data_IF_214108388754
#
_entry.id   IF_214108388754
#
_cell.length_a   1.000
_cell.length_b   1.000
_cell.length_c   1.000
_cell.angle_alpha   90.00
_cell.angle_beta   90.00
_cell.angle_gamma   90.00
#
_symmetry.space_group_name_H-M   'P 1'
#
loop_
_entity.id
_entity.type
_entity.pdbx_description
1 polymer ?
#
# COMPACT_ATOMS: atom_id res chain seq x y z
N UNK A 1 -25.72 7.04 -10.43
CA UNK A 1 -24.31 7.68 -10.79
C UNK A 1 -24.36 9.40 -11.36
N UNK A 2 -25.90 9.36 -12.19
CA UNK A 2 -25.77 10.80 -12.41
C UNK A 2 -26.27 12.32 -11.38
N UNK A 3 -26.33 11.64 -10.07
CA UNK A 3 -26.30 12.93 -8.93
C UNK A 3 -25.53 13.85 -8.27
N UNK A 4 -23.98 13.27 -9.13
CA UNK A 4 -22.36 13.93 -8.10
C UNK A 4 -22.08 14.89 -8.96
N UNK A 5 -22.48 15.88 -10.14
CA UNK A 5 -22.02 16.97 -10.97
C UNK A 5 -23.44 17.86 -11.47
N UNK A 6 -23.61 18.52 -10.66
CA UNK A 6 -24.69 19.79 -11.41
C UNK A 6 -23.45 20.65 -11.41
N UNK A 7 -22.74 20.77 -13.30
CA UNK A 7 -22.25 22.01 -13.49
C UNK A 7 -22.39 23.43 -13.45
N UNK A 8 -21.48 23.80 -12.70
CA UNK A 8 -21.17 25.40 -12.94
C UNK A 8 -21.11 26.02 -11.19
N UNK A 9 -21.51 25.19 -10.39
CA UNK A 9 -21.06 26.13 -9.01
C UNK A 9 -20.23 25.32 -7.73
N UNK A 10 -19.63 24.59 -8.40
CA UNK A 10 -18.48 23.79 -7.06
C UNK A 10 -17.61 24.40 -7.48
N UNK A 11 -17.62 24.53 -5.97
CA UNK A 11 -15.65 24.69 -5.00
C UNK A 11 -15.28 23.42 -4.81
N UNK A 12 -14.07 23.23 -5.30
CA UNK A 12 -12.93 22.16 -4.88
C UNK A 12 -11.93 22.63 -4.16
N UNK A 13 -11.62 22.35 -3.52
CA UNK A 13 -10.45 22.69 -2.02
C UNK A 13 -9.28 21.30 -2.59
N UNK A 14 -8.20 21.50 -2.90
CA UNK A 14 -6.86 20.99 -2.96
C UNK A 14 -5.85 20.87 -1.88
N UNK A 15 -6.17 20.35 -1.15
CA UNK A 15 -4.98 19.84 -0.15
C UNK A 15 -3.79 19.48 0.01
N UNK A 16 -2.52 20.21 -0.49
CA UNK A 16 -1.48 20.26 -0.90
C UNK A 16 -0.60 21.50 -1.65
N UNK A 17 0.73 21.47 -1.33
CA UNK A 17 1.68 22.31 -1.72
C UNK A 17 1.25 22.96 -3.30
N UNK A 18 1.40 24.27 -3.70
CA UNK A 18 0.27 24.70 -5.05
C UNK A 18 1.52 24.43 -5.84
N UNK A 19 3.10 24.11 -5.69
CA UNK A 19 4.07 23.94 -6.53
C UNK A 19 4.58 22.38 -7.05
N UNK A 20 3.43 21.34 -6.41
CA UNK A 20 3.46 20.27 -6.65
C UNK A 20 3.23 19.88 -8.43
N UNK A 21 4.34 19.33 -9.01
CA UNK A 21 4.13 19.52 -10.85
C UNK A 21 2.83 18.62 -11.41
N UNK A 22 2.56 17.43 -10.79
CA UNK A 22 1.38 16.36 -11.03
C UNK A 22 0.26 17.33 -10.90
N UNK A 23 -0.05 18.59 -10.01
CA UNK A 23 -1.13 19.46 -9.96
C UNK A 23 -1.59 20.46 -10.63
N UNK A 24 -0.48 20.31 -11.89
CA UNK A 24 -1.18 21.42 -12.89
C UNK A 24 -2.30 20.56 -13.99
N UNK A 25 -1.80 19.47 -13.85
CA UNK A 25 -2.45 18.45 -15.15
C UNK A 25 -4.24 18.33 -14.24
N UNK A 26 -4.31 17.96 -13.46
CA UNK A 26 -5.63 18.08 -12.76
C UNK A 26 -6.17 19.38 -12.92
N UNK A 27 -5.23 20.76 -12.32
CA UNK A 27 -5.95 21.93 -12.73
C UNK A 27 -6.66 22.07 -13.96
N UNK A 28 -5.86 21.80 -15.36
CA UNK A 28 -6.21 21.96 -16.50
C UNK A 28 -7.70 21.01 -16.47
N UNK A 29 -7.70 19.78 -16.13
CA UNK A 29 -8.55 19.02 -15.92
C UNK A 29 -9.74 19.49 -15.26
N UNK A 30 -9.80 20.61 -14.67
CA UNK A 30 -10.92 21.00 -13.09
C UNK A 30 -11.39 22.30 -13.77
N UNK A 31 -11.04 22.63 -15.21
CA UNK A 31 -11.55 24.15 -15.36
C UNK A 31 -12.77 24.68 -15.10
N UNK A 32 -13.53 23.15 -15.59
CA UNK A 32 -15.27 23.90 -14.75
C UNK A 32 -15.34 24.53 -13.43
N UNK A 33 -14.21 24.05 -12.54
CA UNK A 33 -14.61 24.30 -10.95
C UNK A 33 -13.79 25.60 -10.44
N UNK A 34 -14.62 26.13 -9.52
CA UNK A 34 -13.30 27.35 -8.56
C UNK A 34 -12.10 26.29 -7.79
N UNK A 35 -11.43 25.93 -8.38
CA UNK A 35 -10.08 25.22 -7.71
C UNK A 35 -9.16 26.62 -6.39
N UNK A 36 -9.25 26.24 -5.42
CA UNK A 36 -8.84 26.93 -4.30
C UNK A 36 -7.33 25.32 -3.78
N UNK A 37 -6.01 25.90 -3.70
CA UNK A 37 -5.08 25.10 -3.84
C UNK A 37 -4.28 25.69 -3.02
N UNK A 38 -3.48 24.68 -1.57
CA UNK A 38 -3.12 25.04 -0.34
C UNK A 38 -2.62 24.20 0.71
N UNK A 39 -1.46 24.16 1.43
CA UNK A 39 -1.35 23.35 2.39
C UNK A 39 -1.81 23.94 3.96
N UNK A 40 -2.07 25.06 3.88
CA UNK A 40 -2.33 25.50 5.39
C UNK A 40 -3.90 26.36 5.67
N UNK A 41 -4.34 26.16 6.33
CA UNK A 41 -5.66 26.93 7.03
C UNK A 41 -5.81 27.83 6.52
N UNK A 42 -5.26 29.32 6.67
CA UNK A 42 -5.56 30.54 5.73
C UNK A 42 -5.84 30.96 4.73
N UNK A 43 -5.41 29.61 4.04
CA UNK A 43 -5.50 29.71 1.86
C UNK A 43 -6.72 29.14 2.13
N UNK A 44 -7.56 28.28 2.45
CA UNK A 44 -8.45 27.28 2.80
C UNK A 44 -10.18 28.26 3.22
N UNK A 45 -9.58 28.19 4.48
CA UNK A 45 -10.32 29.50 5.01
C UNK A 45 -11.65 30.01 4.86
N UNK A 46 -11.39 30.93 3.53
CA UNK A 46 -12.06 31.64 2.51
C UNK A 46 -12.96 31.23 1.39
N UNK A 47 -12.70 30.39 1.22
CA UNK A 47 -13.27 29.46 0.63
C UNK A 47 -14.07 28.01 0.70
N UNK A 48 -13.84 27.49 2.11
CA UNK A 48 -14.11 26.37 2.81
C UNK A 48 -15.64 26.68 3.27
N UNK A 49 -16.42 27.38 3.40
CA UNK A 49 -17.91 27.49 3.70
C UNK A 49 -18.38 26.96 2.59
N UNK A 50 -18.10 27.16 0.79
CA UNK A 50 -18.52 27.19 -0.34
C UNK A 50 -18.45 25.84 -0.61
N UNK A 51 -17.50 25.28 -0.41
CA UNK A 51 -16.51 23.72 -0.44
C UNK A 51 -17.56 22.63 -0.47
N UNK A 52 -17.82 22.11 -1.36
CA UNK A 52 -18.59 20.79 -1.86
C UNK A 52 -17.96 19.40 -2.34
N UNK A 53 -16.46 19.60 -3.02
CA UNK A 53 -15.19 18.88 -2.87
C UNK A 53 -14.31 19.32 -2.62
N UNK A 54 -13.49 17.96 -1.64
CA UNK A 54 -11.95 18.20 -1.54
C UNK A 54 -11.41 17.16 -2.01
N UNK A 55 -10.21 17.37 -2.45
CA UNK A 55 -9.29 16.65 -2.48
C UNK A 55 -7.52 16.90 -1.81
N UNK A 56 -7.68 15.92 -1.06
CA UNK A 56 -6.50 15.82 -0.18
C UNK A 56 -5.34 15.23 -1.17
N UNK A 57 -4.33 15.83 -1.36
CA UNK A 57 -3.62 15.77 -2.10
C UNK A 57 -2.00 15.51 -1.32
N UNK A 58 -1.17 15.65 -0.20
CA UNK A 58 -0.56 15.68 0.24
C UNK A 58 -0.76 16.25 1.96
N UNK A 59 -2.23 16.52 2.26
CA UNK A 59 -2.23 16.76 3.36
C UNK A 59 -2.27 16.22 4.59
N UNK A 60 -1.52 17.20 5.69
CA UNK A 60 -1.26 16.45 7.00
C UNK A 60 -2.91 16.38 7.64
N UNK A 61 -2.93 15.39 8.97
CA UNK A 61 -4.16 15.01 9.78
C UNK A 61 -4.96 16.83 10.12
N UNK A 62 -4.02 17.42 10.64
CA UNK A 62 -4.03 18.01 11.26
C UNK A 62 -4.85 19.25 10.47
N UNK A 63 -4.18 19.68 9.12
CA UNK A 63 -5.45 20.53 8.09
C UNK A 63 -6.17 19.89 7.44
N UNK A 64 -6.34 18.31 7.30
CA UNK A 64 -7.56 18.01 7.07
C UNK A 64 -8.82 18.13 7.79
N UNK A 65 -8.56 17.82 9.34
CA UNK A 65 -9.39 17.96 10.25
C UNK A 65 -9.88 19.29 10.33
N UNK A 66 -9.15 20.44 10.41
CA UNK A 66 -9.12 22.03 10.15
C UNK A 66 -10.51 22.35 9.27
N UNK A 67 -10.27 21.79 8.04
CA UNK A 67 -10.45 22.21 6.70
C UNK A 67 -12.03 21.46 7.11
N UNK A 68 -12.36 20.01 7.29
CA UNK A 68 -13.09 19.54 7.51
C UNK A 68 -14.05 20.15 8.33
N UNK A 69 -13.91 20.62 9.14
CA UNK A 69 -14.99 21.49 10.25
C UNK A 69 -15.92 22.71 10.10
N UNK A 70 -14.91 23.13 9.03
CA UNK A 70 -15.61 24.61 8.58
C UNK A 70 -15.58 24.66 7.19
N UNK A 71 -15.98 23.03 6.58
CA UNK A 71 -16.78 22.66 5.28
C UNK A 71 -18.06 21.94 5.14
N UNK A 72 -19.05 22.91 5.37
CA UNK A 72 -20.60 22.28 6.23
C UNK A 72 -21.42 21.66 4.45
N UNK A 73 -20.89 22.14 3.30
CA UNK A 73 -21.24 21.70 2.64
C UNK A 73 -21.03 20.36 1.96
N UNK A 74 -19.85 19.95 1.97
CA UNK A 74 -18.88 18.66 1.62
C UNK A 74 -19.67 17.79 0.98
N UNK A 75 -19.27 17.19 -0.33
CA UNK A 75 -20.57 15.96 -0.90
C UNK A 75 -19.44 14.74 -1.67
N UNK A 76 -18.05 15.01 -1.25
CA UNK A 76 -17.35 14.52 -2.11
C UNK A 76 -15.73 14.83 -1.29
N UNK A 77 -14.86 13.61 -1.08
CA UNK A 77 -13.40 13.45 -0.35
C UNK A 77 -12.72 12.75 -1.03
N UNK A 78 -11.23 13.10 -1.93
CA UNK A 78 -10.86 11.98 -2.61
C UNK A 78 -9.80 12.38 -1.68
N UNK A 79 -9.11 10.69 -1.66
CA UNK A 79 -7.68 10.81 -0.38
C UNK A 79 -6.95 10.65 -2.04
N UNK A 80 -5.89 10.80 -2.47
CA UNK A 80 -4.58 10.60 -3.57
C UNK A 80 -4.05 9.04 -2.42
N UNK A 81 -3.55 8.92 -1.81
CA UNK A 81 -3.12 8.07 -0.78
C UNK A 81 -4.31 6.63 -1.03
N UNK A 82 -3.81 5.20 -1.34
CA UNK A 82 -4.52 3.87 -1.01
C UNK A 82 -4.84 4.09 0.50
N UNK A 83 -3.96 4.51 1.17
CA UNK A 83 -3.53 3.62 2.87
C UNK A 83 -4.28 4.96 3.65
N UNK A 84 -5.15 5.31 4.16
CA UNK A 84 -5.49 6.42 5.05
C UNK A 84 -5.85 6.38 6.34
N UNK A 85 -4.14 5.74 7.16
CA UNK A 85 -4.53 5.84 8.52
C UNK A 85 -3.89 6.70 9.36
N UNK A 86 -3.45 7.59 7.94
CA UNK A 86 -2.39 8.72 8.85
C UNK A 86 -3.42 9.89 8.88
N UNK A 87 -4.58 9.94 8.24
CA UNK A 87 -5.50 10.85 8.27
C UNK A 87 -6.97 10.76 9.11
N UNK A 88 -7.18 9.64 9.69
CA UNK A 88 -7.90 9.01 10.15
C UNK A 88 -8.31 9.99 11.42
N UNK A 89 -9.70 10.38 11.40
CA UNK A 89 -10.33 11.79 12.83
C UNK A 89 -10.94 11.23 12.93
N UNK A 90 -11.54 11.64 14.55
CA UNK A 90 -13.19 11.84 14.17
C UNK A 90 -13.94 12.67 13.67
N UNK A 91 -13.36 13.60 12.81
CA UNK A 91 -14.19 14.28 12.26
C UNK A 91 -14.44 13.56 10.69
N UNK A 92 -13.18 13.15 10.09
CA UNK A 92 -13.14 12.30 9.20
C UNK A 92 -14.00 11.13 9.27
N UNK A 93 -14.03 10.49 10.42
CA UNK A 93 -15.18 9.21 10.40
C UNK A 93 -16.73 9.71 10.92
N UNK A 94 -16.73 11.01 11.27
CA UNK A 94 -18.22 11.54 10.81
C UNK A 94 -18.88 11.63 9.59
N UNK A 95 -17.67 12.76 8.67
CA UNK A 95 -18.26 13.21 7.49
C UNK A 95 -19.54 12.47 7.08
N UNK A 96 -20.47 13.04 6.74
CA UNK A 96 -21.36 12.33 5.57
C UNK A 96 -20.53 12.02 3.91
N UNK A 97 -20.28 12.82 4.05
CA UNK A 97 -19.47 12.92 2.34
C UNK A 97 -19.32 11.92 1.68
N UNK A 98 -19.13 11.23 0.55
CA UNK A 98 -18.62 10.36 -0.13
C UNK A 98 -16.83 10.29 0.27
N UNK A 99 -16.66 9.25 0.65
CA UNK A 99 -14.83 9.31 0.99
C UNK A 99 -14.38 8.02 -0.32
N UNK A 100 -13.70 8.46 -0.94
CA UNK A 100 -13.22 7.82 -1.95
C UNK A 100 -11.51 8.09 -1.54
N UNK A 101 -11.15 6.80 -2.52
CA UNK A 101 -8.97 7.02 -2.17
C UNK A 101 -8.71 6.38 -3.40
N UNK A 102 -7.41 6.39 -3.38
CA UNK A 102 -5.86 5.99 -4.51
C UNK A 102 -6.03 4.41 -4.55
N UNK A 103 -7.17 3.79 -3.99
CA UNK A 103 -6.97 2.18 -4.14
C UNK A 103 -6.85 2.07 -5.48
N UNK A 104 -6.02 0.87 -5.74
CA UNK A 104 -5.92 0.12 -6.70
C UNK A 104 -4.39 0.92 -7.92
N UNK A 105 -4.59 2.24 -7.82
CA UNK A 105 -3.55 3.15 -8.38
C UNK A 105 -2.06 3.12 -8.21
N UNK A 106 -1.61 2.26 -7.15
CA UNK A 106 -0.62 1.78 -7.28
C UNK A 106 0.16 0.49 -6.98
N UNK A 107 -1.04 -0.54 -7.14
CA UNK A 107 -1.36 -1.88 -7.39
C UNK A 107 -0.09 -2.66 -8.18
N UNK A 108 -0.04 -1.83 -9.25
CA UNK A 108 1.15 -2.54 -10.13
C UNK A 108 2.67 -2.02 -9.91
N UNK A 109 2.15 -0.91 -9.66
CA UNK A 109 4.27 -0.72 -9.07
C UNK A 109 4.64 -0.96 -8.60
N UNK A 110 3.72 -1.61 -7.19
CA UNK A 110 4.26 -2.43 -6.06
C UNK A 110 4.15 -3.85 -6.08
N UNK A 111 3.58 -4.28 -7.40
CA UNK A 111 4.16 -5.89 -7.29
C UNK A 111 5.33 -5.43 -8.18
N UNK A 112 6.06 -4.59 -8.99
CA UNK A 112 6.61 -4.51 -10.23
C UNK A 112 8.05 -4.31 -8.84
N UNK A 113 8.00 -3.24 -7.57
CA UNK A 113 8.99 -2.86 -6.66
C UNK A 113 9.06 -4.76 -5.90
N UNK A 114 7.99 -5.67 -5.63
CA UNK A 114 8.41 -6.48 -4.49
C UNK A 114 9.24 -7.49 -5.34
N UNK A 115 8.47 -7.59 -6.73
CA UNK A 115 9.91 -8.74 -7.85
C UNK A 115 11.23 -8.43 -7.79
N UNK A 116 11.22 -6.95 -8.06
CA UNK A 116 12.73 -6.43 -7.94
C UNK A 116 13.38 -7.33 -6.89
N UNK A 117 12.83 -6.54 -5.37
CA UNK A 117 13.48 -7.11 -3.95
C UNK A 117 13.66 -8.58 -3.95
N UNK A 118 12.67 -9.45 -4.91
CA UNK A 118 13.17 -10.60 -4.81
C UNK A 118 14.02 -11.36 -5.37
N UNK A 119 14.45 -10.25 -6.86
CA UNK A 119 15.00 -10.49 -7.31
C UNK A 119 16.64 -10.38 -7.13
N UNK A 120 16.27 -9.52 -6.23
CA UNK A 120 17.70 -8.53 -5.39
C UNK A 120 18.46 -9.43 -4.44
N UNK A 121 17.50 -10.38 -3.92
CA UNK A 121 17.88 -11.76 -3.12
C UNK A 121 18.38 -12.68 -4.04
N UNK A 122 17.25 -13.12 -4.73
CA UNK A 122 18.14 -14.28 -5.65
C UNK A 122 19.05 -13.83 -5.91
N UNK A 123 19.33 -13.24 -6.86
CA UNK A 123 20.49 -12.90 -7.59
C UNK A 123 21.95 -12.42 -7.39
N UNK A 124 21.65 -12.03 -5.61
CA UNK A 124 22.79 -11.66 -5.00
C UNK A 124 23.60 -9.95 -5.17
N UNK A 125 22.04 -9.20 -6.06
CA UNK A 125 22.37 -8.10 -6.55
C UNK A 125 23.59 -6.91 -5.32
N UNK A 126 23.45 -7.11 -4.05
CA UNK A 126 23.97 -6.33 -3.03
C UNK A 126 25.57 -7.13 -3.37
N UNK A 127 25.82 -8.03 -3.51
CA UNK A 127 27.57 -8.49 -3.64
C UNK A 127 27.92 -7.99 -4.66
N UNK A 128 26.78 -7.96 -6.17
CA UNK A 128 27.62 -7.79 -7.68
C UNK A 128 27.63 -6.28 -7.64
N UNK A 129 26.82 -5.42 -6.80
CA UNK A 129 27.10 -3.86 -7.08
C UNK A 129 28.00 -3.61 -6.84
N UNK A 130 28.76 -4.37 -5.41
CA UNK A 130 29.63 -4.35 -4.20
C UNK A 130 30.94 -4.29 -5.02
N UNK A 131 31.30 -5.40 -5.61
CA UNK A 131 32.08 -5.87 -6.18
C UNK A 131 32.77 -5.14 -7.75
N UNK A 132 31.32 -4.84 -8.10
CA UNK A 132 31.66 -3.68 -9.45
C UNK A 132 32.03 -2.62 -8.67
N UNK A 133 31.48 -1.82 -7.55
CA UNK A 133 31.97 -0.68 -7.26
C UNK A 133 33.80 -0.47 -6.87
N UNK A 134 33.86 -1.82 -6.29
CA UNK A 134 35.70 -2.14 -6.42
C UNK A 134 36.19 -2.06 -7.41
N UNK A 135 36.16 -2.49 -8.76
CA UNK A 135 36.31 -2.66 -9.86
C UNK A 135 36.85 -4.27 -9.74
N UNK A 136 36.38 -5.00 -9.26
CA UNK A 136 36.49 -6.27 -9.10
C UNK A 136 35.70 -7.12 -10.38
N UNK A 137 35.95 -8.66 -10.34
CA UNK A 137 34.87 -9.65 -11.24
C UNK A 137 35.04 -10.38 -10.47
N UNK A 138 34.52 -10.98 -10.12
CA UNK A 138 33.76 -12.09 -8.79
C UNK A 138 32.65 -13.21 -9.32
N UNK A 139 32.75 -14.05 -10.05
CA UNK A 139 32.05 -14.98 -10.22
C UNK A 139 30.80 -15.87 -9.09
N UNK A 140 29.56 -15.40 -9.03
CA UNK A 140 29.18 -16.48 -7.74
C UNK A 140 27.71 -17.18 -8.30
N UNK A 141 27.58 -17.68 -7.52
CA UNK A 141 26.39 -18.67 -7.46
C UNK A 141 25.03 -18.00 -7.09
N UNK A 142 24.02 -18.07 -7.94
CA UNK A 142 22.59 -16.93 -7.92
C UNK A 142 21.27 -18.18 -7.71
N UNK A 143 20.44 -18.44 -7.29
CA UNK A 143 19.24 -18.88 -6.92
C UNK A 143 18.37 -18.60 -8.36
N UNK A 144 17.70 -19.63 -8.92
CA UNK A 144 16.11 -19.90 -9.33
C UNK A 144 15.35 -19.00 -8.75
N UNK A 145 14.56 -17.96 -8.68
CA UNK A 145 12.82 -18.11 -8.07
C UNK A 145 12.04 -19.05 -8.71
N UNK A 146 12.13 -19.46 -10.04
CA UNK A 146 11.37 -20.40 -10.72
C UNK A 146 11.18 -21.47 -9.67
N UNK A 147 9.93 -22.32 -9.42
CA UNK A 147 9.64 -22.92 -8.45
C UNK A 147 9.42 -22.97 -6.56
N UNK A 148 10.49 -21.33 -6.30
CA UNK A 148 10.25 -21.25 -5.40
C UNK A 148 8.68 -20.99 -4.71
N UNK A 149 8.52 -20.64 -3.50
CA UNK A 149 6.99 -20.33 -3.27
C UNK A 149 7.06 -19.00 -2.29
N UNK A 150 6.19 -17.84 -2.97
CA UNK A 150 6.06 -17.06 -2.12
C UNK A 150 4.45 -17.00 -1.59
N UNK A 151 4.99 -16.40 -0.50
CA UNK A 151 3.73 -16.32 0.64
C UNK A 151 2.97 -14.77 0.80
N UNK A 152 1.83 -14.54 0.23
CA UNK A 152 1.42 -13.03 0.12
C UNK A 152 0.34 -13.04 1.65
N UNK A 153 0.98 -12.22 2.84
CA UNK A 153 -0.14 -11.95 3.98
C UNK A 153 -1.13 -10.58 3.33
N UNK A 154 -1.91 -11.02 3.39
CA UNK A 154 -3.06 -9.72 2.83
C UNK A 154 -3.29 -10.03 1.28
N UNK A 155 -3.39 -10.92 0.93
CA UNK A 155 -3.98 -11.23 -1.05
C UNK A 155 -5.15 -10.37 -1.33
N UNK A 156 -5.05 -9.61 -0.88
CA UNK A 156 -6.14 -8.10 -2.11
C UNK A 156 -5.37 -7.66 -3.62
N UNK A 157 -5.81 -6.17 -3.52
CA UNK A 157 -5.75 -5.76 -4.75
C UNK A 157 -3.84 -5.89 -5.41
N UNK A 158 -3.06 -5.29 -4.19
CA UNK A 158 -1.48 -5.57 -3.90
C UNK A 158 -0.94 -6.77 -4.55
N UNK A 159 -1.52 -7.72 -3.78
CA UNK A 159 -1.63 -9.19 -3.30
C UNK A 159 -1.51 -10.12 -4.50
N UNK A 160 -2.25 -9.71 -5.24
CA UNK A 160 -3.25 -10.24 -6.79
C UNK A 160 -1.64 -9.70 -7.60
N UNK A 161 -1.45 -8.45 -7.84
CA UNK A 161 -0.27 -8.06 -8.80
C UNK A 161 0.83 -8.27 -8.40
N UNK A 162 1.29 -8.74 -7.09
CA UNK A 162 2.67 -9.71 -6.50
C UNK A 162 2.10 -10.80 -7.19
N UNK A 163 1.57 -11.71 -7.15
CA UNK A 163 1.29 -13.04 -7.25
C UNK A 163 1.24 -13.51 -8.70
N UNK A 164 0.01 -11.96 -9.69
CA UNK A 164 0.27 -12.53 -11.16
C UNK A 164 1.77 -12.18 -11.62
N UNK A 165 3.02 -11.57 -10.99
CA UNK A 165 4.24 -11.36 -11.31
C UNK A 165 5.01 -12.25 -11.19
N UNK A 166 5.02 -12.92 -9.82
CA UNK A 166 5.64 -13.97 -9.42
C UNK A 166 4.99 -15.41 -10.02
N UNK A 167 4.08 -15.94 -10.52
CA UNK A 167 3.13 -16.88 -10.94
C UNK A 167 3.57 -16.71 -12.58
N UNK A 168 3.95 -15.83 -13.07
CA UNK A 168 5.04 -15.24 -14.82
C UNK A 168 6.19 -15.54 -14.35
N UNK A 169 6.75 -16.06 -13.22
CA UNK A 169 8.58 -15.85 -13.10
C UNK A 169 8.12 -17.62 -12.51
N UNK A 170 7.42 -18.29 -12.70
CA UNK A 170 7.48 -19.91 -12.18
C UNK A 170 7.96 -19.96 -11.03
N UNK A 171 7.06 -18.85 -9.97
CA UNK A 171 7.14 -19.28 -8.50
C UNK A 171 5.45 -19.78 -8.23
N UNK A 172 5.36 -20.79 -6.62
CA UNK A 172 4.34 -21.22 -6.75
C UNK A 172 3.94 -20.01 -5.39
N UNK A 173 2.47 -19.47 -6.01
CA UNK A 173 1.48 -18.39 -5.37
C UNK A 173 0.78 -18.80 -4.34
N UNK A 174 0.95 -18.39 -2.94
CA UNK A 174 0.63 -18.70 -1.79
C UNK A 174 -0.17 -17.08 -1.11
N UNK A 175 -1.74 -17.44 -1.13
CA UNK A 175 -2.40 -15.92 -0.65
C UNK A 175 -3.08 -16.62 1.18
N UNK A 176 -2.89 -15.55 1.31
CA UNK A 176 -3.53 -15.15 3.09
C UNK A 176 -4.52 -14.15 3.12
N UNK A 177 -5.97 -14.28 3.79
CA UNK A 177 -7.16 -13.48 3.44
C UNK A 177 -7.46 -13.61 5.00
N UNK A 178 -8.36 -12.39 5.65
CA UNK A 178 -8.91 -12.16 6.65
C UNK A 178 -10.45 -12.98 6.51
N UNK A 179 -10.30 -13.07 5.42
CA UNK A 179 -11.93 -13.88 5.22
C UNK A 179 -11.87 -15.59 5.53
N UNK A 180 -10.84 -15.67 5.76
CA UNK A 180 -10.37 -17.46 5.66
C UNK A 180 -10.13 -18.01 4.52
N UNK A 181 -9.82 -19.14 4.58
CA UNK A 181 -9.59 -20.24 3.40
C UNK A 181 -10.30 -20.02 2.30
N UNK A 182 -9.85 -20.22 0.92
CA UNK A 182 -11.00 -20.50 -0.10
C UNK A 182 -10.20 -21.04 -1.50
N UNK A 183 -11.04 -21.60 -2.18
CA UNK A 183 -10.48 -21.98 -2.93
C UNK A 183 -10.29 -20.60 -4.41
N UNK A 184 -9.09 -20.36 -5.13
CA UNK A 184 -9.08 -19.08 -6.01
C UNK A 184 -9.82 -19.78 -7.20
N UNK A 185 -10.42 -18.40 -7.64
CA UNK A 185 -11.54 -18.46 -8.62
C UNK A 185 -10.57 -18.80 -10.00
N UNK A 186 -11.21 -19.47 -10.80
CA UNK A 186 -10.75 -19.68 -12.24
C UNK A 186 -9.50 -18.39 -12.97
N UNK A 187 -8.02 -18.44 -13.05
CA UNK A 187 -7.31 -17.42 -13.37
C UNK A 187 -6.77 -16.58 -12.52
N UNK A 188 -6.80 -17.17 -11.07
CA UNK A 188 -6.03 -16.63 -10.59
C UNK A 188 -4.64 -17.01 -10.12
N UNK A 189 -3.63 -16.45 -9.83
CA UNK A 189 -2.33 -16.98 -9.82
C UNK A 189 -2.04 -17.43 -8.61
N UNK A 190 -2.80 -17.27 -7.63
CA UNK A 190 -2.72 -18.06 -5.98
C UNK A 190 -2.98 -19.64 -6.28
N UNK A 191 -2.07 -20.78 -5.73
CA UNK A 191 -2.53 -22.07 -5.54
C UNK A 191 -3.74 -22.64 -4.54
N UNK A 192 -3.21 -21.15 -3.45
CA UNK A 192 -4.34 -21.72 -2.45
C UNK A 192 -4.09 -20.04 -1.57
N UNK A 193 -5.87 -20.20 -1.04
CA UNK A 193 -5.59 -19.23 -0.48
C UNK A 193 -5.91 -19.44 1.20
N UNK A 194 -5.22 -19.25 2.24
CA UNK A 194 -5.26 -19.36 3.59
C UNK A 194 -5.93 -18.43 4.40
N UNK A 195 -6.77 -19.22 5.54
CA UNK A 195 -7.32 -18.22 6.50
C UNK A 195 -6.17 -17.96 8.09
N UNK A 196 -6.65 -17.07 8.58
CA UNK A 196 -5.59 -16.47 9.86
C UNK A 196 -5.47 -17.79 10.51
N UNK A 197 -6.09 -18.66 10.88
CA UNK A 197 -5.73 -19.95 11.41
C UNK A 197 -5.13 -20.75 10.86
N UNK A 198 -4.32 -20.92 9.63
CA UNK A 198 -3.59 -21.95 8.92
C UNK A 198 -2.13 -20.65 8.60
N UNK A 199 -2.27 -19.83 9.41
CA UNK A 199 -1.40 -18.95 9.01
C UNK A 199 -0.08 -19.12 8.65
N UNK A 200 0.37 -19.86 10.03
CA UNK A 200 2.10 -20.42 10.40
C UNK A 200 2.17 -21.13 9.26
N UNK A 201 1.18 -22.69 8.93
CA UNK A 201 1.38 -23.63 8.21
C UNK A 201 1.24 -23.35 6.78
N UNK A 202 1.05 -21.76 5.98
CA UNK A 202 1.29 -21.41 4.60
C UNK A 202 2.73 -20.68 5.06
N UNK A 203 3.16 -19.96 6.08
CA UNK A 203 4.23 -19.31 5.96
C UNK A 203 5.76 -20.47 6.09
N UNK A 204 5.41 -21.40 6.68
CA UNK A 204 6.41 -22.35 6.90
C UNK A 204 6.95 -23.22 5.49
N UNK A 205 6.37 -22.86 4.21
CA UNK A 205 6.03 -23.32 3.13
C UNK A 205 7.00 -22.24 2.40
N UNK A 206 7.16 -21.46 2.80
CA UNK A 206 7.47 -20.13 1.73
C UNK A 206 9.32 -20.05 1.93
N UNK A 207 9.92 -20.15 0.47
CA UNK A 207 10.63 -19.04 0.58
C UNK A 207 10.75 -17.48 0.46
N UNK A 208 9.66 -16.94 -0.47
CA UNK A 208 9.39 -15.24 -0.02
C UNK A 208 8.38 -15.20 1.43
N UNK A 209 8.16 -14.74 2.27
CA UNK A 209 7.45 -13.30 3.21
C UNK A 209 6.66 -12.61 2.64
N UNK A 210 6.03 -12.13 1.53
CA UNK A 210 5.43 -10.83 1.25
C UNK A 210 4.24 -10.19 2.04
N UNK A 211 4.49 -9.39 2.51
CA UNK A 211 3.27 -8.35 3.40
C UNK A 211 3.03 -7.07 2.47
N UNK A 212 1.69 -7.60 2.47
CA UNK A 212 0.67 -6.50 1.83
C UNK A 212 -0.88 -5.66 2.93
N UNK A 213 -0.52 -6.44 3.60
CA UNK A 213 -1.85 -6.09 4.62
C UNK A 213 -1.96 -4.76 5.15
N UNK A 214 -3.19 -4.33 5.27
CA UNK A 214 -3.63 -3.25 6.06
C UNK A 214 -3.03 -3.17 7.22
N UNK A 215 -2.93 -2.18 7.74
CA UNK A 215 -2.63 -1.67 9.66
C UNK A 215 -4.02 -1.32 10.25
N UNK A 216 -4.66 -2.58 10.78
CA UNK A 216 -6.11 -2.87 11.32
C UNK A 216 -5.56 -3.04 12.89
N UNK A 217 -6.36 -2.86 14.22
CA UNK A 217 -5.83 -3.48 15.08
C UNK A 217 -5.88 -4.71 15.26
N UNK A 218 -6.25 -5.74 14.35
CA UNK A 218 -6.66 -7.48 13.88
C UNK A 218 -5.14 -7.55 13.15
N UNK A 219 -4.35 -6.58 12.64
CA UNK A 219 -3.50 -7.09 11.72
C UNK A 219 -2.10 -6.27 12.39
N UNK A 220 -2.19 -5.42 13.69
CA UNK A 220 -0.57 -4.54 14.29
C UNK A 220 -0.23 -6.21 14.76
N UNK A 221 1.07 -6.08 14.84
CA UNK A 221 1.82 -7.26 14.94
C UNK A 221 2.19 -8.42 14.32
N UNK A 222 0.97 -8.81 13.49
CA UNK A 222 0.66 -9.89 12.58
C UNK A 222 1.96 -10.69 12.29
N UNK A 223 3.05 -10.09 12.05
CA UNK A 223 4.36 -10.73 11.88
C UNK A 223 4.98 -10.84 13.28
N UNK A 224 4.70 -11.40 14.26
CA UNK A 224 5.71 -11.46 15.81
C UNK A 224 6.36 -12.86 15.63
N UNK A 225 6.82 -13.31 16.80
CA UNK A 225 7.86 -14.23 17.25
C UNK A 225 7.24 -15.74 16.50
N UNK A 226 6.07 -16.46 16.67
CA UNK A 226 5.20 -17.35 16.51
C UNK A 226 5.42 -17.18 14.68
N UNK A 227 5.36 -16.34 13.67
CA UNK A 227 5.70 -15.98 12.16
C UNK A 227 7.22 -16.41 11.87
N UNK A 228 7.77 -15.88 13.01
CA UNK A 228 9.48 -15.72 12.69
C UNK A 228 9.53 -16.74 13.20
N UNK A 229 9.64 -17.64 14.10
CA UNK A 229 9.57 -19.51 14.61
C UNK A 229 9.12 -20.12 13.28
N UNK A 230 7.94 -19.73 12.41
CA UNK A 230 7.44 -20.81 11.32
C UNK A 230 8.51 -20.39 9.90
N UNK A 231 9.11 -19.65 9.82
CA UNK A 231 9.48 -18.90 8.45
C UNK A 231 10.95 -19.85 8.65
N UNK A 232 10.89 -19.82 7.18
CA UNK A 232 12.41 -21.25 6.49
C UNK A 232 13.61 -20.21 7.68
N UNK A 233 14.81 -20.77 7.76
CA UNK A 233 15.89 -20.10 7.83
C UNK A 233 16.37 -18.99 6.59
N UNK A 234 16.42 -19.76 5.38
CA UNK A 234 16.63 -19.01 4.72
C UNK A 234 15.32 -18.24 4.02
N UNK A 235 14.10 -18.36 4.33
CA UNK A 235 12.94 -17.00 3.96
C UNK A 235 13.42 -15.97 3.83
N UNK A 236 12.83 -15.17 2.69
CA UNK A 236 13.22 -13.72 2.95
C UNK A 236 11.24 -12.77 2.94
N UNK A 237 11.61 -12.14 4.04
CA UNK A 237 10.72 -11.10 4.15
C UNK A 237 10.63 -9.78 3.49
N UNK A 238 9.09 -9.29 2.99
CA UNK A 238 9.67 -8.26 2.19
C UNK A 238 8.04 -7.67 2.80
N UNK A 239 8.58 -6.20 3.51
CA UNK A 239 6.78 -5.99 4.22
C UNK A 239 6.84 -4.20 3.21
N UNK A 240 6.09 -4.38 2.43
CA UNK A 240 5.20 -2.71 1.56
C UNK A 240 4.00 -2.58 1.99
N UNK A 241 3.20 -3.47 3.09
CA UNK A 241 2.10 -2.83 3.60
C UNK A 241 2.11 -1.72 4.62
N UNK A 242 2.53 -1.82 5.90
CA UNK A 242 2.58 -0.59 7.19
C UNK A 242 3.88 -1.53 8.07
N UNK A 243 4.63 -0.60 8.40
CA UNK A 243 5.72 -1.10 9.27
C UNK A 243 5.20 -1.41 10.70
N UNK A 244 3.82 -1.27 11.30
CA UNK A 244 3.97 -1.73 12.68
C UNK A 244 2.93 -3.30 12.15
N UNK A 245 2.64 -3.41 10.71
CA UNK A 245 2.62 -5.08 10.73
C UNK A 245 3.01 -5.99 11.09
N UNK A 246 4.56 -5.66 11.51
CA UNK A 246 5.70 -6.50 12.27
C UNK A 246 5.60 -6.09 13.32
N UNK A 247 5.77 -6.68 13.67
CA UNK A 247 6.42 -6.78 15.38
C UNK A 247 7.99 -6.55 15.65
N UNK A 248 8.69 -5.27 15.62
CA UNK A 248 10.08 -5.12 14.83
C UNK A 248 11.02 -5.47 16.51
N UNK A 249 10.41 -5.95 17.28
CA UNK A 249 11.28 -6.67 18.77
C UNK A 249 11.31 -8.04 18.47
N UNK A 250 10.20 -8.42 17.58
CA UNK A 250 10.54 -10.28 17.46
C UNK A 250 11.01 -9.96 16.36
N UNK A 251 11.24 -9.03 15.28
CA UNK A 251 12.04 -9.45 13.86
C UNK A 251 13.49 -9.30 14.30
N UNK A 252 14.02 -8.19 15.17
CA UNK A 252 15.09 -8.01 15.78
C UNK A 252 15.61 -9.62 16.58
N UNK A 253 14.94 -10.33 17.39
CA UNK A 253 15.13 -11.34 17.94
C UNK A 253 15.22 -12.21 16.88
N UNK A 254 14.57 -12.40 15.94
CA UNK A 254 14.75 -13.47 14.78
C UNK A 254 15.94 -13.46 13.88
N UNK A 255 16.29 -12.31 13.57
CA UNK A 255 17.87 -11.64 12.70
C UNK A 255 18.82 -11.97 13.40
N UNK A 256 18.88 -11.96 15.27
CA UNK A 256 19.81 -12.00 15.65
C UNK A 256 20.48 -13.32 16.40
N UNK A 257 19.32 -14.09 15.79
CA UNK A 257 19.30 -15.49 16.21
C UNK A 257 20.11 -17.04 15.06
N UNK A 258 20.04 -15.70 13.90
CA UNK A 258 20.23 -16.22 11.86
C UNK A 258 19.20 -16.88 11.68
#
# INVERSE_FOLDING_TARGET
>A
YDRVLTMGQDTLLVLGRPDEPLLQMLLEAASDLRVVVGDRMEEMAPAAPDATLILSWSATRELLRDVLAVTPHLRWLHIMSAGINHLLSPELAATPALLTNGRGAFSSSLGEWVMGAILYFAKDFRRLIRVQGEGRWEPCDVTEVKGQTVGIVGYGDIGREVGTRAHAFGMHVLGLTRRGPATPPPGDPAEAIFGPAERLDMIARCDYVVVTAPLTPETRGLMGAAEFAAMRPDAVLINIGRGPVVDEQALIAALSQG
#
